data_IF_305920349173
#
_entry.id   IF_305920349173
#
_cell.length_a   1.000
_cell.length_b   1.000
_cell.length_c   1.000
_cell.angle_alpha   90.00
_cell.angle_beta   90.00
_cell.angle_gamma   90.00
#
_symmetry.space_group_name_H-M   'P 1'
#
loop_
_entity.id
_entity.type
_entity.pdbx_description
1 polymer ?
#
# COMPACT_ATOMS: atom_id res chain seq x y z
N UNK A 1 -3.93 0.18 20.89
CA UNK A 1 -3.07 0.94 20.88
C UNK A 1 -3.52 2.16 20.79
N UNK A 2 -3.90 3.21 22.11
CA UNK A 2 -4.26 4.43 21.37
C UNK A 2 -3.21 5.52 21.52
N UNK A 3 -3.20 5.80 20.44
CA UNK A 3 -2.49 7.07 20.38
C UNK A 3 -2.32 8.41 20.94
N UNK A 4 -1.31 9.26 21.52
CA UNK A 4 -1.63 10.41 22.15
C UNK A 4 -2.27 11.93 21.06
N UNK A 5 -3.39 12.29 20.93
CA UNK A 5 -3.84 13.20 20.25
C UNK A 5 -2.82 14.69 19.68
N UNK A 6 -1.90 14.51 20.62
CA UNK A 6 -0.59 15.98 20.39
C UNK A 6 0.34 15.06 19.74
N UNK A 7 0.51 13.90 19.50
CA UNK A 7 1.64 13.21 18.40
C UNK A 7 1.03 13.21 16.99
N UNK A 8 -0.41 12.71 16.80
CA UNK A 8 -0.89 12.51 15.58
C UNK A 8 -0.17 13.62 14.14
N UNK A 9 0.12 14.79 14.53
CA UNK A 9 0.67 15.48 13.32
C UNK A 9 2.30 14.95 12.96
N UNK A 10 3.06 14.40 14.17
CA UNK A 10 4.25 13.94 14.00
C UNK A 10 4.40 12.77 13.51
N UNK A 11 3.07 11.98 13.13
CA UNK A 11 3.03 10.56 12.88
C UNK A 11 3.05 10.65 11.29
N UNK A 12 4.14 9.78 10.87
CA UNK A 12 4.40 9.45 9.54
C UNK A 12 4.27 7.71 9.18
N UNK A 13 3.06 7.75 8.27
CA UNK A 13 2.95 5.93 7.91
C UNK A 13 3.74 5.67 6.29
N UNK A 14 4.52 4.81 6.26
CA UNK A 14 5.42 4.65 5.25
C UNK A 14 4.49 3.49 4.56
N UNK A 15 4.25 3.02 3.33
CA UNK A 15 3.75 1.81 3.11
C UNK A 15 5.09 1.24 2.17
N UNK A 16 5.43 -0.06 2.19
CA UNK A 16 6.34 -0.89 1.88
C UNK A 16 5.48 -2.08 1.13
N UNK A 17 5.52 -1.57 -0.40
CA UNK A 17 5.08 -3.27 -0.84
C UNK A 17 5.54 -4.52 -1.06
N UNK A 18 5.12 -5.78 -0.77
CA UNK A 18 6.07 -7.04 -0.51
C UNK A 18 7.00 -7.08 -2.15
N UNK A 19 5.92 -6.60 -3.00
CA UNK A 19 6.54 -6.86 -4.41
C UNK A 19 7.37 -5.41 -5.16
N UNK A 20 7.55 -5.44 -5.96
CA UNK A 20 8.21 -4.28 -7.33
C UNK A 20 7.15 -3.77 -7.65
N UNK A 21 6.20 -4.37 -8.23
CA UNK A 21 4.68 -4.13 -9.03
C UNK A 21 3.56 -5.11 -8.35
N UNK A 22 2.41 -4.97 -8.12
CA UNK A 22 1.66 -5.47 -7.68
C UNK A 22 0.74 -6.12 -8.98
N UNK A 23 1.10 -7.29 -9.60
CA UNK A 23 0.14 -8.44 -10.42
C UNK A 23 -1.14 -8.51 -9.98
N UNK A 24 -2.14 -8.32 -11.31
CA UNK A 24 -3.62 -9.09 -11.07
C UNK A 24 -3.40 -10.44 -11.38
N UNK A 25 -4.29 -11.32 -10.74
CA UNK A 25 -5.69 -11.14 -10.40
C UNK A 25 -5.17 -11.08 -8.72
N UNK A 26 -5.65 -9.97 -8.22
CA UNK A 26 -5.75 -9.33 -6.92
C UNK A 26 -6.46 -9.81 -6.07
N UNK A 27 -6.52 -10.76 -5.37
CA UNK A 27 -7.74 -10.83 -4.39
C UNK A 27 -8.05 -10.58 -3.59
N UNK A 28 -9.48 -9.94 -3.31
CA UNK A 28 -9.74 -9.02 -1.92
C UNK A 28 -9.13 -10.11 -0.48
N UNK A 29 -8.82 -9.13 0.03
CA UNK A 29 -8.10 -9.53 1.59
C UNK A 29 -6.84 -10.07 1.55
N UNK A 30 -5.90 -10.13 0.24
CA UNK A 30 -4.57 -10.51 0.03
C UNK A 30 -3.77 -9.64 0.61
N UNK A 31 -2.73 -10.07 1.06
CA UNK A 31 -1.88 -9.20 1.52
C UNK A 31 -1.13 -8.75 0.63
N UNK A 32 -0.56 -7.40 0.95
CA UNK A 32 0.51 -6.88 -0.50
C UNK A 32 1.63 -6.10 -0.53
N UNK A 33 1.48 -5.75 1.12
CA UNK A 33 2.85 -5.31 1.86
C UNK A 33 2.54 -5.05 3.41
N UNK A 34 3.25 -4.20 3.77
CA UNK A 34 3.22 -3.43 5.26
C UNK A 34 2.95 -2.34 5.35
N UNK A 35 2.60 -2.08 5.97
CA UNK A 35 2.14 -0.50 6.69
C UNK A 35 2.70 0.20 7.81
N UNK A 36 3.97 0.66 7.84
CA UNK A 36 4.79 1.10 8.71
C UNK A 36 4.45 2.52 9.37
N UNK A 37 4.33 2.62 10.87
CA UNK A 37 3.47 3.49 11.29
C UNK A 37 4.68 4.00 11.97
N UNK A 38 5.68 5.77 12.18
CA UNK A 38 6.99 5.75 12.55
C UNK A 38 5.91 7.04 13.67
N UNK A 39 6.50 7.22 14.78
CA UNK A 39 6.56 8.69 15.04
C UNK A 39 8.27 9.13 15.12
N UNK A 40 8.30 10.43 14.82
CA UNK A 40 9.30 10.94 14.41
C UNK A 40 10.20 10.48 13.88
N UNK A 41 10.83 9.16 14.33
CA UNK A 41 12.23 8.90 14.14
C UNK A 41 12.34 7.44 14.75
N UNK A 42 11.00 7.14 15.17
CA UNK A 42 11.08 5.78 16.06
C UNK A 42 9.44 4.75 15.36
N UNK A 43 9.60 3.35 15.05
CA UNK A 43 8.52 2.68 14.50
C UNK A 43 7.62 2.43 16.00
N UNK A 44 6.56 2.74 16.00
CA UNK A 44 5.07 2.54 16.57
C UNK A 44 4.21 1.91 16.44
N UNK A 45 4.22 1.10 15.46
CA UNK A 45 3.45 0.17 15.02
C UNK A 45 3.86 -0.46 13.41
N UNK A 46 3.29 -1.54 12.99
CA UNK A 46 3.01 -1.95 11.92
C UNK A 46 1.67 -3.21 11.28
N UNK A 47 1.23 -2.71 10.56
CA UNK A 47 0.19 -3.90 10.13
C UNK A 47 0.09 -4.60 8.60
N UNK A 48 -0.70 -5.64 8.03
CA UNK A 48 -0.49 -6.26 6.85
C UNK A 48 -1.30 -5.29 6.14
N UNK A 49 -0.44 -4.86 4.86
CA UNK A 49 -1.47 -4.02 4.00
C UNK A 49 -1.85 -5.30 3.03
N UNK A 50 -3.41 -4.78 3.10
CA UNK A 50 -4.01 -5.96 2.20
C UNK A 50 -4.86 -5.19 1.64
N UNK A 51 -5.55 -5.77 0.20
CA UNK A 51 -6.49 -5.35 -0.58
C UNK A 51 -7.42 -5.73 -0.06
N UNK A 52 -8.52 -4.52 0.08
CA UNK A 52 -9.99 -4.12 -0.03
C UNK A 52 -11.32 -5.03 -1.26
N UNK A 53 -10.41 -4.80 -2.15
CA UNK A 53 -11.42 -4.83 -2.97
C UNK A 53 -10.39 -5.91 -4.40
N UNK A 54 -11.20 -7.18 -5.02
CA UNK A 54 -10.71 -7.95 -5.85
C UNK A 54 -10.24 -7.06 -6.88
N UNK A 55 -9.01 -7.28 -7.60
CA UNK A 55 -8.88 -6.74 -9.14
C UNK A 55 -8.50 -7.57 -9.95
N UNK A 56 -9.67 -7.93 -10.81
CA UNK A 56 -10.08 -9.04 -11.85
C UNK A 56 -8.84 -8.72 -13.24
N UNK A 57 -8.68 -9.41 -13.80
CA UNK A 57 -7.34 -9.18 -15.25
C UNK A 57 -8.27 -8.11 -16.75
N UNK A 58 -9.34 -8.54 -16.04
CA UNK A 58 -10.22 -8.26 -17.67
C UNK A 58 -10.45 -6.42 -18.48
N UNK A 59 -9.38 -5.50 -17.82
CA UNK A 59 -9.98 -4.26 -18.70
C UNK A 59 -8.78 -3.28 -18.25
N UNK A 60 -8.45 -3.37 -16.81
CA UNK A 60 -8.14 -2.13 -16.14
C UNK A 60 -6.16 -2.21 -16.34
N UNK A 61 -5.88 -3.46 -16.67
CA UNK A 61 -4.07 -3.79 -17.15
C UNK A 61 -3.91 -3.11 -18.09
N UNK A 62 -4.86 -3.26 -19.20
CA UNK A 62 -4.05 -2.90 -20.56
C UNK A 62 -4.23 -1.21 -20.37
N UNK A 63 -4.61 -0.71 -19.84
CA UNK A 63 -4.18 0.97 -19.42
C UNK A 63 -3.39 1.27 -18.78
N UNK A 64 -2.86 0.22 -17.69
CA UNK A 64 -1.90 0.61 -17.19
C UNK A 64 -0.69 0.85 -17.70
N UNK A 65 -0.96 -0.65 -18.56
CA UNK A 65 0.18 -0.99 -19.58
C UNK A 65 0.31 -0.07 -20.50
N UNK A 66 -0.57 0.95 -20.92
CA UNK A 66 -0.41 2.09 -22.33
C UNK A 66 0.32 3.20 -20.88
N UNK A 67 0.01 3.33 -19.67
CA UNK A 67 0.32 4.44 -19.56
C UNK A 67 1.94 4.69 -18.47
N UNK A 68 2.24 2.88 -18.52
CA UNK A 68 4.05 2.91 -18.21
C UNK A 68 4.43 2.81 -19.96
N UNK A 69 3.79 2.64 -20.79
CA UNK A 69 4.57 2.62 -21.91
C UNK A 69 5.00 3.82 -22.74
N UNK A 70 4.03 4.78 -22.47
CA UNK A 70 3.83 6.52 -23.06
C UNK A 70 4.93 7.61 -22.41
N UNK A 71 6.02 6.96 -22.04
CA UNK A 71 7.36 7.55 -21.29
C UNK A 71 8.52 6.97 -21.72
N UNK A 72 8.82 6.31 -22.97
CA UNK A 72 9.69 6.31 -23.69
C UNK A 72 10.01 6.54 -24.86
#
# INVERSE_FOLDING_TARGET
>A
MVLPKAEIPHIKAKYTLDGKELTAPISAHQRVGEIELYDRDKQVAHWPLVTLESVGEGSMFSRLSDYFHHKA
#
